data_IF_930071539667
#
_entry.id   IF_930071539667
#
_cell.length_a   1.000
_cell.length_b   1.000
_cell.length_c   1.000
_cell.angle_alpha   90.00
_cell.angle_beta   90.00
_cell.angle_gamma   90.00
#
_symmetry.space_group_name_H-M   'P 1'
#
loop_
_entity.id
_entity.type
_entity.pdbx_description
1 polymer ?
#
# COMPACT_ATOMS: atom_id res chain seq x y z
N UNK A 1 3.79 -42.72 32.61
CA UNK A 1 4.59 -41.48 32.26
C UNK A 1 4.49 -41.86 30.92
N UNK A 2 3.88 -40.91 30.08
CA UNK A 2 3.01 -40.00 30.24
C UNK A 2 1.83 -40.30 28.99
N UNK A 3 0.61 -40.18 29.23
CA UNK A 3 -0.14 -40.25 27.81
C UNK A 3 -1.11 -38.67 28.13
N UNK A 4 -0.29 -38.44 26.65
CA UNK A 4 -1.14 -37.02 26.24
C UNK A 4 -2.35 -37.34 25.43
N UNK A 5 -3.22 -37.11 26.27
CA UNK A 5 -4.99 -37.15 26.00
C UNK A 5 -4.93 -36.00 25.20
N UNK A 6 -5.22 -35.59 23.78
CA UNK A 6 -5.96 -34.83 23.23
C UNK A 6 -7.05 -34.90 22.90
N UNK A 7 -7.81 -34.36 24.08
CA UNK A 7 -9.46 -34.05 24.34
C UNK A 7 -9.73 -33.28 23.04
N UNK A 8 -10.83 -33.99 22.65
CA UNK A 8 -11.81 -33.21 21.56
C UNK A 8 -11.02 -31.41 21.51
N UNK A 9 -10.93 -31.43 19.81
CA UNK A 9 -12.14 -30.24 18.80
C UNK A 9 -12.92 -30.75 18.03
N UNK A 10 -13.92 -30.59 17.60
CA UNK A 10 -14.59 -30.43 16.54
C UNK A 10 -13.73 -30.80 15.32
N UNK A 11 -14.48 -31.41 14.16
CA UNK A 11 -13.80 -31.49 12.90
C UNK A 11 -14.65 -30.47 12.62
N UNK A 12 -14.91 -28.76 12.94
CA UNK A 12 -15.35 -28.10 11.30
C UNK A 12 -14.59 -27.84 10.49
N UNK A 13 -15.19 -28.43 9.20
CA UNK A 13 -14.91 -28.23 7.83
C UNK A 13 -15.24 -26.79 7.89
N UNK A 14 -13.76 -25.87 7.87
CA UNK A 14 -14.04 -24.68 7.55
C UNK A 14 -13.76 -24.66 5.66
N UNK A 15 -15.07 -24.87 5.04
CA UNK A 15 -14.86 -24.86 3.58
C UNK A 15 -14.78 -23.03 3.38
N UNK A 16 -12.95 -23.05 3.01
CA UNK A 16 -13.39 -21.75 2.86
C UNK A 16 -13.11 -21.32 1.42
N UNK A 17 -14.53 -21.01 1.43
CA UNK A 17 -15.02 -19.97 -0.13
C UNK A 17 -14.37 -18.96 -0.11
N UNK A 18 -13.67 -18.60 -1.22
CA UNK A 18 -12.30 -17.74 -1.64
C UNK A 18 -13.03 -17.61 -2.63
N UNK A 19 -13.16 -15.83 -3.08
CA UNK A 19 -14.22 -15.51 -4.12
C UNK A 19 -14.01 -14.15 -4.23
N UNK A 20 -14.10 -12.98 -5.43
CA UNK A 20 -13.72 -12.14 -5.51
C UNK A 20 -15.16 -11.32 -5.20
N UNK A 21 -15.76 -10.53 -4.57
CA UNK A 21 -16.84 -10.34 -4.64
C UNK A 21 -17.48 -9.67 -6.13
N UNK A 22 -18.84 -10.03 -6.03
CA UNK A 22 -19.38 -9.83 -7.77
C UNK A 22 -19.56 -8.18 -7.72
N UNK A 23 -19.85 -7.30 -6.96
CA UNK A 23 -20.15 -5.78 -6.63
C UNK A 23 -18.63 -5.40 -7.46
N UNK A 24 -17.22 -6.10 -6.90
CA UNK A 24 -16.13 -4.87 -7.04
C UNK A 24 -15.64 -5.31 -8.55
N UNK A 25 -16.40 -6.47 -8.82
CA UNK A 25 -16.17 -7.07 -10.64
C UNK A 25 -17.20 -5.83 -11.11
N UNK A 26 -18.19 -5.58 -10.90
CA UNK A 26 -19.54 -5.26 -11.76
C UNK A 26 -19.27 -3.60 -11.81
N UNK A 27 -18.38 -3.18 -11.03
CA UNK A 27 -18.33 -1.78 -10.69
C UNK A 27 -17.29 -1.53 -11.26
N UNK A 28 -16.32 -1.95 -11.75
CA UNK A 28 -14.77 -1.74 -12.72
C UNK A 28 -15.27 -1.88 -14.04
N UNK A 29 -16.50 -3.07 -14.36
CA UNK A 29 -17.09 -2.97 -15.56
C UNK A 29 -17.96 -2.46 -16.03
N UNK A 30 -18.70 -1.83 -15.17
CA UNK A 30 -18.88 -0.60 -15.68
C UNK A 30 -18.45 0.48 -15.81
N UNK A 31 -17.36 1.28 -15.15
CA UNK A 31 -16.81 2.45 -15.48
C UNK A 31 -16.00 1.77 -17.28
N UNK A 32 -15.88 0.26 -17.33
CA UNK A 32 -14.95 -0.09 -18.23
C UNK A 32 -15.79 0.40 -19.91
N UNK A 33 -17.19 0.06 -19.42
CA UNK A 33 -18.23 0.02 -20.45
C UNK A 33 -18.97 1.56 -20.83
N UNK A 34 -18.78 2.43 -19.79
CA UNK A 34 -19.51 3.86 -19.78
C UNK A 34 -17.82 4.97 -20.62
N UNK A 35 -17.42 4.30 -20.78
CA UNK A 35 -15.64 5.06 -21.10
C UNK A 35 -15.10 5.29 -19.84
N UNK A 36 -13.89 5.07 -19.28
CA UNK A 36 -13.19 5.04 -18.49
C UNK A 36 -12.35 6.36 -18.38
N UNK A 37 -11.72 7.13 -17.70
CA UNK A 37 -11.25 8.65 -18.00
C UNK A 37 -9.60 8.47 -17.66
N UNK A 38 -8.75 6.95 -17.15
CA UNK A 38 -7.90 6.45 -16.82
C UNK A 38 -6.57 6.22 -18.16
N UNK A 39 -5.90 6.04 -17.75
CA UNK A 39 -4.37 5.93 -19.18
C UNK A 39 -5.08 4.26 -19.63
N UNK A 40 -4.70 4.49 -21.06
CA UNK A 40 -4.96 3.10 -22.15
C UNK A 40 -4.20 2.54 -21.62
N UNK A 41 -4.48 1.03 -21.21
CA UNK A 41 -4.10 -0.08 -21.18
C UNK A 41 -4.11 -1.11 -22.11
N UNK A 42 -2.77 -1.57 -22.82
CA UNK A 42 -2.71 -2.94 -23.52
C UNK A 42 -3.21 -4.12 -23.41
N UNK A 43 -4.51 -4.61 -22.96
CA UNK A 43 -5.30 -5.79 -22.83
C UNK A 43 -4.98 -6.75 -23.63
N UNK A 44 -4.43 -7.79 -24.09
CA UNK A 44 -5.18 -9.00 -24.98
C UNK A 44 -4.92 -8.56 -26.22
N UNK A 45 -3.95 -7.47 -26.64
CA UNK A 45 -3.62 -6.67 -27.87
C UNK A 45 -5.10 -5.72 -27.97
N UNK A 46 -5.98 -5.01 -27.50
CA UNK A 46 -7.00 -4.67 -27.12
C UNK A 46 -6.14 -3.10 -26.31
N UNK A 47 -6.08 -2.07 -26.88
CA UNK A 47 -5.95 -0.85 -26.25
C UNK A 47 -7.46 0.03 -25.70
N UNK A 48 -7.39 -0.01 -24.74
CA UNK A 48 -8.45 0.80 -23.74
C UNK A 48 -8.18 1.62 -22.54
N UNK A 49 -9.09 2.59 -22.29
CA UNK A 49 -9.00 3.33 -21.57
C UNK A 49 -9.66 2.45 -20.08
N UNK A 50 -8.57 2.61 -18.98
CA UNK A 50 -8.67 1.83 -18.26
C UNK A 50 -9.51 2.23 -16.83
N UNK A 51 -10.21 2.55 -15.84
CA UNK A 51 -10.72 3.06 -15.09
C UNK A 51 -9.41 3.25 -13.85
N UNK A 52 -9.75 4.52 -13.17
CA UNK A 52 -9.54 5.00 -12.30
C UNK A 52 -9.89 4.17 -10.67
N UNK A 53 -9.29 3.86 -10.26
CA UNK A 53 -10.09 3.53 -8.83
C UNK A 53 -9.78 4.18 -7.98
N UNK A 54 -10.79 4.87 -7.43
CA UNK A 54 -10.82 5.52 -5.77
C UNK A 54 -10.49 4.39 -4.50
N UNK A 55 -9.56 4.69 -3.97
CA UNK A 55 -9.59 3.78 -2.33
C UNK A 55 -9.36 4.74 -1.48
N UNK A 56 -9.12 4.68 0.07
CA UNK A 56 -9.16 5.22 1.38
C UNK A 56 -8.01 4.65 1.82
N UNK A 57 -7.22 3.89 1.41
CA UNK A 57 -5.81 3.28 1.56
C UNK A 57 -5.98 3.13 3.24
N UNK A 58 -7.14 2.73 4.15
CA UNK A 58 -7.22 2.35 5.53
C UNK A 58 -7.19 0.82 5.75
N UNK A 59 -6.26 0.16 6.32
CA UNK A 59 -6.66 -0.91 7.01
C UNK A 59 -7.94 -1.07 8.11
N UNK A 60 -9.16 -1.61 7.92
CA UNK A 60 -10.16 -1.96 8.35
C UNK A 60 -10.57 -3.33 9.40
N UNK A 61 -11.57 -3.36 9.99
CA UNK A 61 -11.87 -4.78 10.27
C UNK A 61 -12.77 -4.77 11.02
N UNK A 62 -14.07 -5.05 11.18
CA UNK A 62 -15.60 -5.80 11.58
C UNK A 62 -15.61 -5.87 13.12
N UNK A 63 -16.34 -4.73 14.09
CA UNK A 63 -16.00 -4.83 15.29
C UNK A 63 -18.11 -5.27 15.81
N UNK A 64 -18.02 -6.41 16.38
CA UNK A 64 -19.62 -6.67 16.95
C UNK A 64 -20.28 -5.11 17.28
N UNK A 65 -21.53 -4.50 17.33
CA UNK A 65 -21.79 -3.32 18.23
C UNK A 65 -22.20 -3.55 19.78
N UNK A 66 -22.43 -4.89 19.93
CA UNK A 66 -22.35 -5.42 21.66
C UNK A 66 -20.85 -4.79 22.32
N UNK A 67 -19.64 -5.14 21.90
CA UNK A 67 -18.31 -4.96 21.95
C UNK A 67 -18.24 -3.38 21.46
N UNK A 68 -18.55 -3.18 20.44
CA UNK A 68 -18.72 -1.50 20.57
C UNK A 68 -19.29 -0.35 21.51
N UNK A 69 -20.38 -1.22 21.81
CA UNK A 69 -20.76 -0.78 23.26
C UNK A 69 -20.25 -0.23 24.40
N UNK A 70 -19.45 -1.26 25.06
CA UNK A 70 -18.24 -1.48 26.08
C UNK A 70 -17.15 -0.44 25.97
N UNK A 71 -17.47 0.14 23.92
CA UNK A 71 -16.39 1.41 24.32
C UNK A 71 -16.80 2.80 24.41
N UNK A 72 -18.14 2.92 24.74
CA UNK A 72 -18.63 3.96 24.89
C UNK A 72 -19.96 4.70 23.54
N UNK A 73 -19.88 3.70 22.63
CA UNK A 73 -20.61 3.91 21.53
C UNK A 73 -21.90 4.37 21.84
N UNK A 74 -23.20 5.41 21.49
CA UNK A 74 -24.27 5.82 22.11
C UNK A 74 -25.13 4.78 21.64
N UNK A 75 -26.60 4.67 22.23
CA UNK A 75 -27.19 3.94 21.89
C UNK A 75 -28.29 4.07 20.51
N UNK A 76 -27.90 5.48 20.27
CA UNK A 76 -28.40 6.60 19.00
C UNK A 76 -27.97 5.73 17.44
N UNK A 77 -26.68 5.43 17.63
CA UNK A 77 -25.78 5.05 16.66
C UNK A 77 -25.61 3.29 16.63
N UNK A 78 -25.69 3.00 17.43
CA UNK A 78 -26.14 1.30 17.78
C UNK A 78 -27.27 0.75 17.04
N UNK A 79 -28.50 1.74 17.18
CA UNK A 79 -29.80 1.57 16.59
C UNK A 79 -29.60 1.70 14.92
N UNK A 80 -28.77 3.22 14.57
CA UNK A 80 -29.01 3.48 13.47
C UNK A 80 -28.16 2.55 12.90
N UNK A 81 -27.52 2.21 12.91
CA UNK A 81 -26.45 0.93 12.59
C UNK A 81 -27.29 -0.49 12.42
N UNK A 82 -27.78 -1.10 13.44
CA UNK A 82 -28.57 -2.19 13.40
C UNK A 82 -29.87 -2.21 12.33
N UNK A 83 -30.77 -0.75 12.00
CA UNK A 83 -31.31 -0.38 11.19
C UNK A 83 -30.66 -0.55 9.79
N UNK A 84 -29.89 -0.04 9.71
CA UNK A 84 -28.82 -0.14 8.10
C UNK A 84 -28.38 -1.84 8.16
N UNK A 85 -28.33 -2.65 8.55
CA UNK A 85 -27.76 -3.98 8.66
C UNK A 85 -27.91 -5.15 9.37
N UNK A 86 -29.22 -5.26 9.51
CA UNK A 86 -29.97 -6.12 11.34
C UNK A 86 -29.21 -7.31 10.87
N UNK A 87 -28.26 -7.72 9.91
CA UNK A 87 -27.35 -9.01 9.87
C UNK A 87 -26.49 -9.23 10.85
N UNK A 88 -25.45 -8.41 9.99
CA UNK A 88 -24.10 -7.90 10.14
C UNK A 88 -23.85 -7.32 11.77
N UNK A 89 -25.18 -6.38 12.61
CA UNK A 89 -24.44 -5.67 13.53
C UNK A 89 -23.45 -5.12 14.21
N UNK A 90 -22.68 -4.70 13.16
CA UNK A 90 -21.41 -4.28 13.38
C UNK A 90 -20.94 -2.94 12.69
N UNK A 91 -19.45 -2.35 13.52
CA UNK A 91 -18.81 -1.13 13.06
C UNK A 91 -17.77 -1.09 12.53
N UNK A 92 -17.32 -0.70 11.46
CA UNK A 92 -15.54 -1.05 10.69
C UNK A 92 -15.12 0.06 11.65
N UNK A 93 -13.84 -0.36 12.32
CA UNK A 93 -12.79 0.07 12.84
C UNK A 93 -11.95 0.17 12.63
N UNK A 94 -10.74 1.14 12.77
CA UNK A 94 -9.59 1.56 12.27
C UNK A 94 -8.42 0.47 12.90
N UNK A 95 -7.40 -0.09 11.85
CA UNK A 95 -6.26 -1.14 12.21
C UNK A 95 -4.90 -0.14 11.90
N UNK A 96 -5.56 0.47 10.68
CA UNK A 96 -3.75 1.26 10.57
C UNK A 96 -4.23 2.31 9.23
N UNK A 97 -3.47 3.07 8.93
CA UNK A 97 -3.33 3.90 7.32
C UNK A 97 -2.36 3.30 6.73
N UNK A 98 -2.40 3.32 5.40
CA UNK A 98 -1.29 2.53 4.49
C UNK A 98 0.08 4.46 4.67
N UNK A 99 1.04 4.31 5.19
CA UNK A 99 1.76 5.23 4.96
C UNK A 99 1.96 6.14 3.97
N UNK A 100 2.27 7.35 3.99
CA UNK A 100 1.95 8.34 2.82
C UNK A 100 0.41 8.34 2.30
N UNK A 101 -0.67 7.52 2.58
CA UNK A 101 -2.02 7.75 2.35
C UNK A 101 -2.44 9.12 2.75
N UNK A 102 -3.45 9.75 2.13
CA UNK A 102 -4.52 10.91 2.49
C UNK A 102 -5.32 10.81 3.79
N UNK A 103 -5.12 9.38 4.59
CA UNK A 103 -5.76 9.62 5.51
C UNK A 103 -4.86 8.77 7.22
N UNK A 104 -3.79 9.02 6.61
CA UNK A 104 -2.48 8.62 7.71
C UNK A 104 -2.60 9.46 8.98
N UNK A 105 -2.81 11.07 8.93
CA UNK A 105 -2.52 11.46 9.70
C UNK A 105 -4.39 12.01 10.18
N UNK A 106 -5.12 11.80 9.97
CA UNK A 106 -6.77 12.11 9.67
C UNK A 106 -7.05 10.92 10.91
N UNK A 107 -7.16 9.32 10.34
CA UNK A 107 -7.78 8.49 11.35
C UNK A 107 -6.54 7.76 11.55
N UNK A 108 -7.16 7.73 13.22
CA UNK A 108 -6.07 6.83 14.18
C UNK A 108 -6.84 5.35 14.19
N UNK A 109 -5.43 4.34 14.70
CA UNK A 109 -6.03 3.15 15.71
C UNK A 109 -7.02 2.84 16.67
N UNK A 110 -8.29 2.58 15.88
CA UNK A 110 -9.19 2.07 17.23
C UNK A 110 -10.55 2.84 16.97
N UNK A 111 -10.56 3.99 16.27
CA UNK A 111 -11.52 4.63 15.19
C UNK A 111 -12.20 3.60 14.83
N UNK A 112 -13.90 4.15 15.39
CA UNK A 112 -14.87 3.53 14.38
C UNK A 112 -15.37 4.71 13.12
N UNK A 113 -15.98 4.36 12.47
CA UNK A 113 -16.54 5.04 11.17
C UNK A 113 -17.92 4.41 11.18
N UNK A 114 -18.88 5.57 12.02
CA UNK A 114 -20.15 5.62 11.72
C UNK A 114 -20.79 6.08 10.38
N UNK A 115 -20.68 6.81 10.08
CA UNK A 115 -20.91 7.55 8.27
C UNK A 115 -20.15 8.04 7.83
N UNK A 116 -20.43 8.10 6.26
CA UNK A 116 -19.92 9.02 4.98
C UNK A 116 -20.65 9.49 4.64
N UNK A 117 -20.84 11.35 4.37
CA UNK A 117 -21.59 11.97 3.81
C UNK A 117 -23.00 11.81 5.05
N UNK A 118 -22.93 12.00 5.62
CA UNK A 118 -24.42 11.72 6.93
C UNK A 118 -25.09 10.54 6.77
N UNK A 119 -24.68 9.39 5.77
CA UNK A 119 -25.07 7.70 5.72
C UNK A 119 -24.04 6.50 6.07
N UNK A 120 -24.94 6.06 7.56
CA UNK A 120 -24.18 5.42 8.25
C UNK A 120 -23.55 4.14 7.14
N UNK A 121 -22.11 3.63 8.03
CA UNK A 121 -21.34 2.29 7.25
C UNK A 121 -21.57 1.65 8.04
N UNK A 122 -21.57 0.08 7.49
CA UNK A 122 -21.58 -0.60 8.29
C UNK A 122 -20.57 -1.75 7.22
N UNK A 123 -20.33 -1.78 6.76
CA UNK A 123 -19.69 -2.62 5.65
C UNK A 123 -18.81 -2.24 4.80
N UNK A 124 -17.52 -3.09 4.34
CA UNK A 124 -16.83 -2.25 3.39
C UNK A 124 -17.37 -2.00 2.08
N UNK A 125 -18.13 -2.64 1.50
CA UNK A 125 -18.71 -2.48 0.20
C UNK A 125 -19.40 -0.30 0.64
N UNK A 126 -19.71 -0.31 1.60
CA UNK A 126 -20.29 1.59 1.72
C UNK A 126 -19.12 2.36 1.52
N UNK A 127 -18.03 1.77 2.28
CA UNK A 127 -17.47 2.51 1.79
C UNK A 127 -16.72 2.58 0.64
N UNK A 128 -16.29 1.91 -0.32
CA UNK A 128 -16.12 1.73 -1.81
C UNK A 128 -17.41 2.30 -2.50
N UNK A 129 -18.57 2.32 -2.05
CA UNK A 129 -19.08 2.79 -3.00
C UNK A 129 -19.12 4.05 -2.57
N UNK A 130 -18.69 4.88 -1.52
CA UNK A 130 -19.13 6.34 -0.93
C UNK A 130 -17.91 6.76 -1.72
N UNK A 131 -16.20 5.99 -2.07
CA UNK A 131 -14.82 6.21 -2.69
C UNK A 131 -15.58 6.71 -3.89
N UNK A 132 -16.63 5.84 -4.78
CA UNK A 132 -16.78 5.77 -6.39
C UNK A 132 -17.82 6.67 -6.47
N UNK A 133 -18.68 6.97 -5.51
CA UNK A 133 -19.71 8.33 -5.87
C UNK A 133 -18.75 9.87 -5.81
N UNK A 134 -17.83 9.81 -5.49
CA UNK A 134 -16.90 11.20 -6.00
C UNK A 134 -16.40 11.20 -7.04
N UNK A 135 -16.47 9.97 -8.03
CA UNK A 135 -16.16 10.42 -9.14
C UNK A 135 -16.75 10.86 -10.19
N UNK A 136 -18.52 10.55 -9.96
CA UNK A 136 -19.66 10.83 -10.08
C UNK A 136 -20.19 13.01 -9.99
N UNK A 137 -19.19 13.15 -9.50
CA UNK A 137 -19.02 14.97 -9.07
C UNK A 137 -18.62 15.62 -9.38
N UNK A 138 -18.12 16.43 -10.63
CA UNK A 138 -16.74 16.76 -11.12
C UNK A 138 -16.66 18.34 -10.42
N UNK A 139 -17.30 18.60 -8.78
CA UNK A 139 -16.85 19.39 -8.23
C UNK A 139 -16.10 18.62 -6.42
N UNK A 140 -16.03 17.53 -6.37
CA UNK A 140 -15.70 17.46 -5.72
C UNK A 140 -13.78 17.06 -5.14
N UNK A 141 -13.18 17.71 -4.03
CA UNK A 141 -11.71 17.62 -4.12
C UNK A 141 -11.61 16.38 -3.57
N UNK A 142 -12.18 15.34 -3.76
CA UNK A 142 -11.81 13.81 -3.72
C UNK A 142 -12.10 13.78 -1.86
N UNK A 143 -12.73 14.71 -1.36
CA UNK A 143 -12.54 14.09 0.30
C UNK A 143 -13.90 13.42 0.61
N UNK A 144 -13.89 12.67 1.51
CA UNK A 144 -15.39 11.76 2.12
C UNK A 144 -15.88 12.43 3.49
N UNK A 145 -17.15 13.80 3.87
CA UNK A 145 -17.30 14.03 4.92
C UNK A 145 -17.54 12.47 6.34
N UNK A 146 -16.48 12.18 6.97
CA UNK A 146 -16.33 11.15 7.90
C UNK A 146 -16.91 11.19 9.14
N UNK A 147 -18.00 11.06 9.75
CA UNK A 147 -18.96 10.45 11.21
C UNK A 147 -17.76 9.67 11.95
N UNK A 148 -16.75 9.65 12.60
CA UNK A 148 -16.04 8.61 13.92
C UNK A 148 -16.49 8.89 14.69
N UNK A 149 -16.09 8.22 15.53
CA UNK A 149 -16.19 7.60 17.28
C UNK A 149 -14.49 7.68 17.48
N UNK A 150 -14.37 8.43 18.40
CA UNK A 150 -13.26 8.10 18.77
C UNK A 150 -12.92 9.12 20.37
N UNK A 151 -12.33 8.22 21.28
CA UNK A 151 -12.28 8.37 22.67
C UNK A 151 -13.24 8.92 23.54
N UNK A 152 -14.29 7.65 23.14
CA UNK A 152 -16.11 8.30 23.62
C UNK A 152 -16.29 9.76 22.88
N UNK A 153 -16.18 10.35 22.01
CA UNK A 153 -16.69 11.35 21.45
C UNK A 153 -16.97 11.22 19.66
N UNK A 154 -17.86 11.62 19.10
CA UNK A 154 -18.05 11.42 17.89
C UNK A 154 -17.40 12.76 17.18
N UNK A 155 -16.77 12.64 15.99
CA UNK A 155 -15.87 13.55 15.24
C UNK A 155 -16.36 13.54 14.13
N UNK A 156 -16.45 14.85 13.37
CA UNK A 156 -16.57 14.80 12.00
C UNK A 156 -15.08 15.27 11.22
N UNK A 157 -14.65 14.82 10.21
CA UNK A 157 -13.38 14.84 9.52
C UNK A 157 -13.64 14.68 8.32
N UNK A 158 -13.44 15.34 7.43
CA UNK A 158 -12.86 15.63 5.63
C UNK A 158 -11.38 14.97 5.29
N UNK A 159 -11.61 13.47 5.43
CA UNK A 159 -10.64 12.45 4.65
C UNK A 159 -10.36 12.25 3.38
N UNK A 160 -9.37 12.24 2.94
CA UNK A 160 -8.84 12.26 1.36
C UNK A 160 -8.86 10.76 1.32
N UNK A 161 -9.05 10.69 -0.48
CA UNK A 161 -8.77 9.38 -0.77
C UNK A 161 -7.62 9.32 -1.76
N UNK A 162 -6.88 8.18 -1.33
CA UNK A 162 -5.95 7.97 -2.74
C UNK A 162 -6.70 7.37 -4.20
N UNK A 163 -5.67 7.45 -5.13
CA UNK A 163 -6.44 7.14 -6.91
C UNK A 163 -5.29 6.49 -7.26
N UNK A 164 -5.88 4.91 -7.68
CA UNK A 164 -4.94 3.81 -8.22
C UNK A 164 -5.77 3.78 -9.88
N UNK A 165 -4.74 3.40 -10.64
CA UNK A 165 -4.68 3.51 -11.87
C UNK A 165 -4.12 1.43 -12.32
N UNK A 166 -4.06 0.82 -11.04
CA UNK A 166 -4.19 -0.60 -11.39
C UNK A 166 -2.51 -1.51 -11.52
N UNK A 167 -1.94 -0.64 -12.12
CA UNK A 167 -0.60 -0.71 -12.75
C UNK A 167 0.38 -1.05 -11.64
N UNK A 168 0.14 -0.80 -10.08
CA UNK A 168 1.35 -1.57 -9.46
C UNK A 168 2.78 -1.02 -8.97
N UNK A 169 4.13 -1.80 -9.17
CA UNK A 169 4.92 -1.15 -9.30
C UNK A 169 5.53 -1.36 -10.91
N UNK A 170 5.95 -0.35 -11.51
CA UNK A 170 6.15 0.02 -13.28
C UNK A 170 8.16 -0.02 -13.21
N UNK A 171 8.72 0.37 -12.36
CA UNK A 171 10.12 0.37 -12.49
C UNK A 171 11.01 -0.30 -10.83
N UNK A 172 11.60 -1.00 -11.59
CA UNK A 172 12.76 -1.57 -10.38
C UNK A 172 13.99 -1.46 -10.76
N UNK A 173 14.92 -1.31 -10.31
CA UNK A 173 16.66 -0.75 -10.38
C UNK A 173 17.48 -2.38 -9.23
N UNK A 174 18.27 -2.89 -10.33
CA UNK A 174 19.44 -3.12 -10.22
C UNK A 174 20.21 -2.93 -9.79
N UNK A 175 21.31 -2.68 -8.33
CA UNK A 175 22.64 -1.76 -8.44
C UNK A 175 23.03 -3.11 -7.82
N UNK A 176 24.67 -3.53 -7.86
CA UNK A 176 25.32 -3.99 -6.82
C UNK A 176 24.90 -5.84 -6.23
N UNK A 177 23.65 -5.76 -6.84
CA UNK A 177 22.30 -7.38 -6.42
C UNK A 177 21.57 -7.26 -5.43
N UNK A 178 21.20 -5.75 -4.92
CA UNK A 178 19.81 -5.69 -4.87
C UNK A 178 19.03 -4.87 -5.68
N UNK A 179 17.95 -5.11 -5.66
CA UNK A 179 16.33 -4.69 -5.97
C UNK A 179 15.99 -3.48 -5.34
N UNK A 180 16.00 -2.56 -6.31
CA UNK A 180 15.48 -1.34 -5.22
C UNK A 180 13.88 -0.59 -6.32
N UNK A 181 12.98 -0.60 -5.55
CA UNK A 181 11.95 0.00 -6.27
C UNK A 181 10.82 0.61 -5.41
N UNK A 182 10.18 1.59 -5.46
CA UNK A 182 8.94 2.17 -4.72
C UNK A 182 8.46 1.33 -3.89
N UNK A 183 8.01 2.07 -2.64
CA UNK A 183 7.56 1.17 -1.70
C UNK A 183 6.43 0.73 -2.37
N UNK A 184 5.76 -0.41 -2.43
CA UNK A 184 4.37 -1.04 -2.77
C UNK A 184 3.47 -0.94 -1.80
N UNK A 185 2.13 -1.07 -2.26
CA UNK A 185 1.52 -1.08 -0.99
C UNK A 185 1.49 -1.79 0.51
N UNK A 186 1.58 -3.47 -0.30
CA UNK A 186 2.03 -3.97 1.10
C UNK A 186 2.99 -3.50 2.17
N UNK A 187 4.09 -2.93 1.75
CA UNK A 187 4.93 -2.19 2.76
C UNK A 187 4.56 -1.22 3.06
N UNK A 188 3.81 -0.42 2.46
CA UNK A 188 2.93 1.27 3.19
C UNK A 188 1.92 0.59 4.22
N UNK A 189 1.27 -0.30 3.74
CA UNK A 189 0.70 -1.25 5.16
C UNK A 189 0.88 -1.14 6.43
N UNK A 190 2.60 -1.49 5.99
CA UNK A 190 3.04 -1.36 7.77
C UNK A 190 3.29 -0.59 8.23
N UNK A 191 2.58 0.86 7.89
CA UNK A 191 2.41 1.87 8.85
C UNK A 191 3.61 2.74 8.81
N UNK A 192 4.89 2.80 7.93
CA UNK A 192 6.12 3.12 8.21
C UNK A 192 6.68 3.66 6.99
N UNK A 193 6.79 5.17 6.67
CA UNK A 193 7.83 5.01 5.52
C UNK A 193 9.05 6.30 6.48
N UNK A 194 10.04 6.32 5.86
CA UNK A 194 11.13 7.48 6.25
C UNK A 194 10.96 8.86 5.81
N UNK A 195 11.25 9.99 6.82
CA UNK A 195 10.41 11.28 6.31
C UNK A 195 12.31 11.75 5.58
N UNK A 196 13.24 11.18 5.49
CA UNK A 196 14.25 11.86 4.86
C UNK A 196 14.16 11.51 3.02
N UNK A 197 13.12 10.62 2.71
CA UNK A 197 12.93 9.73 1.76
C UNK A 197 13.07 8.66 1.46
N UNK A 198 11.65 8.11 0.68
CA UNK A 198 11.25 6.96 1.18
C UNK A 198 11.09 6.02 -0.84
N UNK A 199 11.25 6.74 -1.61
CA UNK A 199 11.00 6.08 -3.12
C UNK A 199 12.77 5.09 -3.31
N UNK A 200 12.90 4.94 -2.40
CA UNK A 200 14.19 3.84 -2.75
C UNK A 200 14.24 2.56 -1.61
N UNK A 201 12.98 1.43 -1.80
CA UNK A 201 13.03 0.75 -0.65
C UNK A 201 13.60 -0.35 -1.29
N UNK A 202 14.39 -1.25 -0.47
CA UNK A 202 15.46 -2.59 -0.93
C UNK A 202 14.21 -3.66 -0.76
N UNK A 203 13.89 -4.08 -1.87
CA UNK A 203 12.47 -5.38 -1.58
C UNK A 203 13.18 -6.42 -1.86
N UNK A 204 14.45 -7.05 -2.07
CA UNK A 204 15.31 -8.05 -2.72
C UNK A 204 16.83 -7.80 -2.67
N UNK A 205 17.64 -8.97 -1.78
CA UNK A 205 19.41 -8.79 -2.37
C UNK A 205 19.74 -10.37 -3.01
N UNK A 206 20.43 -10.46 -3.77
CA UNK A 206 20.83 -11.64 -4.49
C UNK A 206 21.79 -12.50 -3.31
N UNK A 207 21.87 -13.55 -3.36
CA UNK A 207 23.17 -14.50 -2.16
C UNK A 207 24.16 -14.03 -3.20
N UNK A 208 25.65 -14.17 -2.63
CA UNK A 208 26.70 -13.86 -3.23
C UNK A 208 27.03 -12.57 -4.02
N UNK A 209 26.12 -11.74 -3.56
CA UNK A 209 26.24 -10.49 -4.48
C UNK A 209 26.90 -9.48 -3.32
N UNK A 210 27.73 -8.34 -3.91
CA UNK A 210 28.70 -7.24 -3.18
C UNK A 210 27.53 -6.63 -1.94
N UNK A 211 25.93 -6.40 -2.03
CA UNK A 211 24.94 -6.12 -1.14
C UNK A 211 25.20 -7.13 -0.36
N UNK A 212 25.03 -8.32 -0.29
CA UNK A 212 25.02 -9.24 0.64
C UNK A 212 25.89 -9.90 1.16
N UNK A 213 27.50 -8.88 0.79
CA UNK A 213 28.44 -9.30 1.44
C UNK A 213 29.04 -8.23 2.41
N UNK A 214 27.85 -6.58 1.73
CA UNK A 214 28.84 -5.78 2.75
C UNK A 214 26.99 -5.44 3.48
N UNK A 215 26.31 -6.01 3.73
CA UNK A 215 25.15 -6.69 5.02
C UNK A 215 24.04 -4.97 4.27
N UNK A 216 23.62 -5.13 3.41
CA UNK A 216 22.79 -4.55 2.91
C UNK A 216 21.80 -5.45 2.08
N UNK A 217 20.29 -6.13 3.17
CA UNK A 217 19.53 -6.37 3.02
C UNK A 217 17.96 -5.78 2.83
N UNK A 218 17.28 -6.71 2.56
CA UNK A 218 15.56 -5.89 2.25
C UNK A 218 15.42 -5.39 3.58
N UNK A 219 13.98 -5.02 3.27
CA UNK A 219 13.01 -4.08 4.45
C UNK A 219 13.58 -2.49 5.25
N UNK A 220 14.52 -2.33 3.86
CA UNK A 220 14.98 -0.88 4.88
C UNK A 220 14.94 0.05 2.94
N UNK A 221 15.17 1.46 3.38
CA UNK A 221 15.03 2.37 2.70
C UNK A 221 16.83 3.05 2.36
N UNK A 222 17.01 2.99 1.20
CA UNK A 222 18.53 3.74 0.35
C UNK A 222 18.00 5.05 0.67
N UNK A 223 18.48 6.13 1.90
CA UNK A 223 18.58 7.24 1.60
C UNK A 223 19.29 8.27 1.19
N UNK A 224 20.50 7.88 1.41
CA UNK A 224 21.69 8.68 1.34
C UNK A 224 22.79 7.81 0.58
N UNK A 225 23.41 7.74 -0.30
CA UNK A 225 24.87 7.58 -1.35
C UNK A 225 25.64 8.88 -1.21
N UNK A 226 27.06 8.18 -0.87
CA UNK A 226 28.02 9.40 -0.32
C UNK A 226 27.83 10.86 -0.40
N UNK A 227 26.97 11.21 0.81
CA UNK A 227 26.08 12.46 1.27
C UNK A 227 25.25 12.85 0.65
N UNK A 228 25.37 12.34 -1.33
CA UNK A 228 23.83 12.65 -2.09
C UNK A 228 22.70 11.71 -0.99
N UNK A 229 21.80 13.18 -0.94
CA UNK A 229 20.06 12.53 -0.89
C UNK A 229 19.69 11.51 -1.99
N UNK A 230 18.90 10.02 -1.67
CA UNK A 230 18.03 9.43 -2.74
C UNK A 230 16.71 9.49 -2.47
N UNK A 231 16.22 10.66 -2.33
CA UNK A 231 14.55 10.32 -1.98
C UNK A 231 13.79 8.99 -2.92
N UNK A 232 13.65 9.67 -4.32
CA UNK A 232 13.39 8.83 -5.07
C UNK A 232 14.46 7.82 -6.40
N UNK A 233 13.63 6.94 -6.80
CA UNK A 233 14.60 6.24 -7.99
C UNK A 233 15.23 6.96 -9.07
N UNK A 234 15.03 8.27 -9.37
CA UNK A 234 15.56 8.60 -10.36
C UNK A 234 16.80 9.57 -10.11
N UNK A 235 16.56 9.80 -8.57
CA UNK A 235 17.77 10.91 -7.79
C UNK A 235 18.69 9.07 -7.40
N UNK A 236 18.41 8.21 -6.79
CA UNK A 236 19.21 6.94 -6.86
C UNK A 236 19.95 6.90 -8.33
N UNK A 237 19.04 6.78 -9.50
CA UNK A 237 19.76 6.51 -10.69
C UNK A 237 20.54 7.20 -11.30
N UNK A 238 20.56 8.68 -10.67
CA UNK A 238 21.84 9.83 -10.74
C UNK A 238 22.74 9.59 -10.31
N UNK A 239 22.28 9.39 -8.82
CA UNK A 239 23.76 8.91 -8.27
C UNK A 239 24.66 7.94 -8.08
N UNK A 240 23.92 6.36 -8.66
CA UNK A 240 24.75 5.28 -8.87
C UNK A 240 25.27 4.93 -10.12
N UNK A 241 24.96 6.20 -11.25
CA UNK A 241 25.81 6.23 -12.39
C UNK A 241 26.97 6.75 -12.63
N UNK A 242 27.47 7.76 -11.47
CA UNK A 242 28.67 8.56 -11.35
C UNK A 242 29.89 7.60 -10.55
N UNK A 243 29.38 6.42 -10.32
CA UNK A 243 29.43 5.40 -9.42
C UNK A 243 31.11 5.19 -10.32
N UNK A 244 32.25 4.34 -10.06
CA UNK A 244 33.20 3.56 -10.55
C UNK A 244 33.31 2.36 -10.05
N UNK A 245 33.77 1.40 -11.25
CA UNK A 245 34.05 -0.07 -10.87
C UNK A 245 35.22 0.04 -9.85
N UNK A 246 34.69 -0.95 -8.57
CA UNK A 246 36.15 -0.84 -7.50
C UNK A 246 35.84 0.26 -6.52
N UNK A 247 34.86 1.07 -6.31
CA UNK A 247 34.58 2.19 -5.55
C UNK A 247 34.18 1.97 -4.70
N UNK A 248 34.30 2.39 -3.32
CA UNK A 248 33.73 2.26 -2.02
C UNK A 248 33.20 3.39 -1.90
N UNK A 249 31.57 3.13 -1.22
CA UNK A 249 29.89 3.72 -1.51
C UNK A 249 30.02 3.78 0.06
N UNK A 250 29.27 5.24 0.28
CA UNK A 250 28.79 5.10 2.04
C UNK A 250 27.22 5.05 1.64
N UNK A 251 27.26 4.60 2.11
CA UNK A 251 25.20 4.07 2.33
C UNK A 251 24.65 4.67 3.15
N UNK A 252 23.87 5.54 3.61
CA UNK A 252 23.06 5.45 4.49
C UNK A 252 21.53 5.23 4.36
N UNK A 253 21.12 3.77 5.14
CA UNK A 253 19.87 3.52 5.27
C UNK A 253 18.83 3.55 6.29
N UNK A 254 17.63 3.21 6.22
CA UNK A 254 16.45 3.28 7.50
C UNK A 254 16.07 1.94 7.13
N UNK A 255 15.89 1.63 8.66
CA UNK A 255 15.00 -0.23 8.01
C UNK A 255 13.96 0.50 8.36
N UNK A 256 12.80 -0.87 7.95
CA UNK A 256 11.75 -0.77 8.54
C UNK A 256 11.11 -0.78 10.06
N UNK A 257 11.81 -0.64 10.85
CA UNK A 257 11.73 -0.30 12.14
C UNK A 257 11.96 1.34 12.56
N UNK A 258 12.49 2.06 11.78
CA UNK A 258 12.78 3.28 11.58
C UNK A 258 14.42 3.59 12.19
N UNK A 259 15.27 2.52 12.19
CA UNK A 259 16.43 2.30 13.15
C UNK A 259 17.32 2.78 11.51
N UNK A 260 18.35 3.99 11.77
CA UNK A 260 19.63 4.18 10.52
C UNK A 260 20.37 3.33 10.74
N UNK A 261 20.81 3.29 9.81
CA UNK A 261 22.25 2.59 9.90
C UNK A 261 23.55 3.43 8.86
N UNK A 262 24.53 2.85 8.99
CA UNK A 262 25.53 3.42 7.98
C UNK A 262 26.36 1.73 7.43
N UNK A 263 26.48 1.78 5.93
CA UNK A 263 27.07 0.60 5.66
C UNK A 263 27.96 1.41 4.32
N UNK A 264 29.30 0.35 4.26
CA UNK A 264 30.05 0.72 3.11
C UNK A 264 29.87 -0.62 2.12
N UNK A 265 29.60 -0.32 0.85
CA UNK A 265 29.84 -1.47 -0.38
C UNK A 265 30.95 -0.94 -1.16
N UNK A 266 31.40 -2.04 -1.91
CA UNK A 266 32.47 -1.93 -3.22
C UNK A 266 31.48 -2.36 -4.44
N UNK A 267 31.76 -1.17 -5.36
CA UNK A 267 30.43 -1.32 -6.19
C UNK A 267 31.28 -2.32 -7.37
N UNK A 268 31.03 -3.26 -7.86
CA UNK A 268 31.20 -4.75 -9.20
C UNK A 268 30.69 -4.24 -10.06
N UNK A 269 30.57 -3.62 -11.29
CA UNK A 269 29.97 -3.29 -12.39
C UNK A 269 30.48 -4.55 -13.28
N UNK A 270 31.55 -5.75 -12.89
CA UNK A 270 31.93 -6.71 -13.77
C UNK A 270 30.66 -8.12 -13.75
N UNK A 271 30.43 -8.34 -12.38
CA UNK A 271 29.36 -9.06 -12.30
C UNK A 271 28.08 -8.64 -11.99
N UNK A 272 27.76 -7.69 -11.58
CA UNK A 272 26.65 -6.37 -11.20
C UNK A 272 26.59 -5.64 -11.63
N UNK A 273 26.49 -5.64 -13.12
CA UNK A 273 25.91 -4.07 -13.99
C UNK A 273 24.74 -3.76 -13.38
N UNK A 274 24.96 -1.92 -13.31
CA UNK A 274 23.19 -1.84 -12.86
C UNK A 274 22.46 -1.72 -14.04
N UNK A 275 21.62 -1.71 -13.97
CA UNK A 275 20.74 -2.09 -14.80
C UNK A 275 18.87 -1.05 -13.89
N UNK A 276 17.89 -1.16 -14.94
CA UNK A 276 16.58 -0.91 -14.16
C UNK A 276 15.71 -1.60 -15.04
N UNK A 277 14.61 -2.11 -14.89
CA UNK A 277 13.51 -2.62 -15.89
C UNK A 277 12.29 -1.73 -15.56
N UNK A 278 11.84 -1.28 -16.75
CA UNK A 278 10.64 -0.24 -16.36
C UNK A 278 9.83 -0.70 -18.00
N UNK A 279 8.43 -0.71 -17.18
CA UNK A 279 6.86 -1.18 -17.44
C UNK A 279 6.73 -0.35 -18.47
N UNK A 280 6.46 -0.32 -19.95
CA UNK A 280 5.70 0.48 -20.99
C UNK A 280 4.04 -0.05 -20.62
N UNK A 281 3.46 0.93 -20.38
CA UNK A 281 2.08 0.63 -20.28
C UNK A 281 1.29 0.86 -21.44
N UNK A 282 2.00 1.49 -22.46
CA UNK A 282 1.47 1.40 -24.01
C UNK A 282 2.03 0.36 -24.67
N UNK A 283 2.67 -0.59 -24.13
CA UNK A 283 3.34 -1.68 -25.06
C UNK A 283 2.99 -3.24 -24.21
N UNK A 284 2.73 -2.83 -22.72
CA UNK A 284 2.47 -4.02 -21.84
C UNK A 284 3.62 -4.76 -21.49
N UNK A 285 5.01 -4.06 -22.16
CA UNK A 285 6.24 -4.73 -22.51
C UNK A 285 7.35 -3.67 -21.18
N UNK A 286 7.76 -5.04 -20.44
CA UNK A 286 9.25 -4.83 -19.41
C UNK A 286 10.63 -4.71 -20.37
N UNK A 287 10.94 -2.98 -20.32
CA UNK A 287 12.26 -3.19 -20.59
C UNK A 287 13.29 -3.00 -19.94
N UNK A 288 14.69 -3.92 -20.41
CA UNK A 288 16.02 -3.66 -19.42
C UNK A 288 16.66 -2.77 -20.02
N UNK A 289 16.84 -1.42 -19.13
CA UNK A 289 18.12 -0.76 -19.63
C UNK A 289 19.41 -1.05 -18.94
N UNK A 290 20.62 -0.77 -19.53
CA UNK A 290 21.38 -1.10 -18.81
C UNK A 290 22.15 0.84 -18.46
N UNK A 291 21.91 0.45 -17.02
CA UNK A 291 22.49 2.22 -16.47
C UNK A 291 24.01 2.27 -16.51
N UNK A 292 24.67 1.07 -16.25
CA UNK A 292 26.53 1.17 -15.96
C UNK A 292 26.44 -0.19 -16.03
N UNK A 293 27.70 -0.39 -16.78
CA UNK A 293 28.30 -1.70 -17.23
C UNK A 293 29.83 -1.43 -17.27
N UNK A 294 30.91 -2.26 -17.04
CA UNK A 294 32.23 -2.36 -17.39
C UNK A 294 31.88 -1.75 -19.28
N UNK A 295 33.15 -0.87 -19.73
CA UNK A 295 33.12 -0.72 -20.59
C UNK A 295 34.07 -2.04 -21.37
#
# INVERSE_FOLDING_TARGET
MVQLKFSGSTSEDHQFVRGIPIYAISQVLDKIISAANGPPLLINGVKRPMPLVRILEVELYPTLLSKARSFGLSDVWIQALVKKDPIRRQVLRVKGCLAGSKAENLLEQGDMILAINKEPVTCFLDIENACQALDKSNTNDGLLQMTIFRQGREVELLVGTDVRDGNGTTRTVNWCGCVVQDPHSAVRALGFLPEEGHGVYVARWCHGSPVHRYGLYALQWIVEINGKPTPDLDSFVNVTKELEHGEFVRIRTIHLNGKPRVLTLKQDLHYWPTWELRFNPDSAIWHRNVIKALN
#
